data_IF_680290082867
#
_entry.id   IF_680290082867
#
_cell.length_a   1.000
_cell.length_b   1.000
_cell.length_c   1.000
_cell.angle_alpha   90.00
_cell.angle_beta   90.00
_cell.angle_gamma   90.00
#
_symmetry.space_group_name_H-M   'P 1'
#
loop_
_entity.id
_entity.type
_entity.pdbx_description
1 polymer ?
#
# COMPACT_ATOMS: atom_id res chain seq x y z
N UNK A 1 13.89 7.19 53.04
CA UNK A 1 14.23 8.05 52.93
C UNK A 1 14.45 8.04 50.97
N UNK A 2 13.76 8.82 49.75
CA UNK A 2 14.44 10.09 48.87
C UNK A 2 15.34 9.04 48.12
N UNK A 3 15.27 9.64 46.70
CA UNK A 3 14.13 9.94 45.81
C UNK A 3 14.79 9.61 44.23
N UNK A 4 14.13 9.99 42.92
CA UNK A 4 14.31 9.71 41.58
C UNK A 4 15.00 9.39 41.26
N UNK A 5 15.14 8.59 39.94
CA UNK A 5 13.63 8.63 38.77
C UNK A 5 14.17 8.09 37.67
N UNK A 6 13.52 7.04 37.29
CA UNK A 6 12.68 7.17 36.01
C UNK A 6 14.03 7.60 34.49
N UNK A 7 14.75 6.36 34.24
CA UNK A 7 14.51 6.77 32.77
C UNK A 7 14.38 5.47 31.65
N UNK A 8 12.94 5.64 31.80
CA UNK A 8 12.14 5.34 30.90
C UNK A 8 12.34 5.94 29.27
N UNK A 9 13.26 5.00 28.75
CA UNK A 9 14.15 5.49 27.47
C UNK A 9 12.73 5.77 26.16
N UNK A 10 11.87 6.90 26.57
CA UNK A 10 10.95 7.34 25.67
C UNK A 10 11.04 7.00 24.11
N UNK A 11 10.77 5.51 24.27
CA UNK A 11 9.86 4.78 22.70
C UNK A 11 8.83 6.32 22.48
N UNK A 12 9.19 7.36 21.71
CA UNK A 12 8.52 8.11 20.86
C UNK A 12 8.84 8.63 19.84
N UNK A 13 7.96 8.16 18.72
CA UNK A 13 8.26 8.91 17.58
C UNK A 13 9.61 8.11 16.62
N UNK A 14 9.24 7.78 15.74
CA UNK A 14 8.14 7.65 14.66
C UNK A 14 7.85 5.83 13.85
N UNK A 15 6.72 5.60 14.99
CA UNK A 15 5.30 5.65 13.86
C UNK A 15 4.97 6.70 13.37
N UNK A 16 5.81 7.04 12.12
CA UNK A 16 5.68 6.83 10.68
C UNK A 16 5.51 5.45 10.17
N UNK A 17 4.80 4.90 10.37
CA UNK A 17 3.52 4.77 9.73
C UNK A 17 4.60 4.96 7.82
N UNK A 18 4.69 4.20 7.91
CA UNK A 18 5.28 4.36 5.95
C UNK A 18 3.92 4.88 5.09
N UNK A 19 3.65 5.64 5.30
CA UNK A 19 3.19 6.39 4.33
C UNK A 19 4.27 6.90 3.49
N UNK A 20 4.50 5.76 2.82
CA UNK A 20 5.88 6.01 1.60
C UNK A 20 5.01 7.25 1.18
N UNK A 21 5.51 8.03 0.76
CA UNK A 21 4.43 9.60 0.30
C UNK A 21 4.18 8.80 -0.82
N UNK A 22 2.51 8.59 -1.21
CA UNK A 22 2.29 9.09 -2.16
C UNK A 22 2.65 10.10 -3.60
N UNK A 23 3.94 9.72 -3.71
CA UNK A 23 4.73 10.94 -4.52
C UNK A 23 4.68 9.90 -6.03
N UNK A 24 4.68 10.56 -6.83
CA UNK A 24 4.52 10.69 -8.45
C UNK A 24 6.04 9.40 -8.29
N UNK A 25 6.92 9.35 -8.05
CA UNK A 25 8.21 8.07 -8.28
C UNK A 25 8.07 7.10 -7.45
N UNK A 26 6.89 7.04 -6.51
CA UNK A 26 6.67 5.87 -5.54
C UNK A 26 5.16 5.43 -6.38
N UNK A 27 4.65 6.16 -7.14
CA UNK A 27 3.56 5.21 -7.68
C UNK A 27 3.98 4.47 -8.57
N UNK A 28 5.47 5.19 -9.68
CA UNK A 28 6.00 4.23 -10.21
C UNK A 28 6.15 3.18 -10.08
N UNK A 29 7.23 3.05 -8.98
CA UNK A 29 7.62 2.04 -8.30
C UNK A 29 6.52 0.62 -7.81
N UNK A 30 5.68 1.25 -7.21
CA UNK A 30 4.48 0.65 -6.70
C UNK A 30 3.61 -0.27 -7.80
N UNK A 31 3.20 0.63 -8.97
CA UNK A 31 2.59 0.08 -10.41
C UNK A 31 3.66 -1.55 -10.88
N UNK A 32 4.82 -1.07 -10.82
CA UNK A 32 5.58 -2.48 -10.96
C UNK A 32 5.84 -4.00 -9.78
N UNK A 33 5.77 -3.17 -8.62
CA UNK A 33 5.29 -4.30 -7.77
C UNK A 33 3.66 -4.45 -7.52
N UNK A 34 2.99 -3.37 -7.70
CA UNK A 34 1.68 -4.52 -7.91
C UNK A 34 1.53 -4.92 -8.63
N UNK A 35 2.02 -4.97 -10.38
CA UNK A 35 1.62 -6.11 -11.37
C UNK A 35 2.73 -7.41 -10.88
N UNK A 36 3.56 -7.66 -10.11
CA UNK A 36 3.89 -8.77 -9.42
C UNK A 36 2.73 -9.10 -8.86
N UNK A 37 2.59 -8.61 -7.94
CA UNK A 37 1.25 -9.17 -7.11
C UNK A 37 0.41 -9.36 -7.28
N UNK A 38 -0.18 -8.77 -8.65
CA UNK A 38 -1.49 -9.32 -9.22
C UNK A 38 -1.01 -10.83 -9.80
N UNK A 39 0.49 -11.05 -10.81
CA UNK A 39 0.44 -12.20 -11.30
C UNK A 39 0.96 -13.15 -10.06
N UNK A 40 1.11 -12.96 -8.88
CA UNK A 40 1.27 -13.55 -7.87
C UNK A 40 -0.54 -14.27 -7.20
N UNK A 41 -1.07 -12.78 -6.79
CA UNK A 41 -2.55 -13.73 -6.40
C UNK A 41 -3.39 -14.52 -7.43
N UNK A 42 -3.55 -14.20 -8.92
CA UNK A 42 -3.69 -14.50 -9.87
C UNK A 42 -3.24 -16.11 -10.12
N UNK A 43 -2.09 -16.23 -9.86
CA UNK A 43 -1.49 -17.91 -10.17
C UNK A 43 -1.69 -18.37 -8.24
N UNK A 44 -2.12 -18.07 -7.21
CA UNK A 44 -2.54 -18.88 -6.31
C UNK A 44 -4.36 -18.60 -6.41
N UNK A 45 -5.00 -17.61 -6.77
CA UNK A 45 -6.23 -18.03 -6.73
C UNK A 45 -6.75 -17.19 -7.93
N UNK A 46 -7.29 -17.59 -8.77
CA UNK A 46 -7.52 -17.51 -10.40
C UNK A 46 -8.88 -17.19 -9.79
N UNK A 47 -9.93 -17.03 -9.20
CA UNK A 47 -11.13 -16.36 -9.16
C UNK A 47 -10.11 -14.77 -8.54
N UNK A 48 -9.70 -14.48 -7.59
CA UNK A 48 -9.37 -13.21 -6.96
C UNK A 48 -8.54 -12.57 -8.38
N UNK A 49 -7.71 -13.00 -8.99
CA UNK A 49 -7.05 -12.52 -10.10
C UNK A 49 -7.98 -12.08 -10.44
N UNK A 50 -9.39 -12.42 -11.63
CA UNK A 50 -10.14 -11.92 -11.85
C UNK A 50 -11.38 -10.79 -11.34
N UNK A 51 -10.98 -11.07 -9.81
CA UNK A 51 -12.19 -9.74 -9.50
C UNK A 51 -11.08 -8.53 -9.70
N UNK A 52 -9.60 -8.67 -8.88
CA UNK A 52 -8.43 -7.54 -9.61
C UNK A 52 -8.72 -6.79 -10.87
N UNK A 53 -9.20 -8.19 -11.91
CA UNK A 53 -8.86 -7.22 -13.56
C UNK A 53 -9.90 -6.08 -13.17
N UNK A 54 -11.33 -6.84 -12.68
CA UNK A 54 -12.27 -5.52 -12.86
C UNK A 54 -12.06 -4.42 -11.68
N UNK A 55 -11.73 -4.69 -10.25
CA UNK A 55 -11.10 -3.47 -9.49
C UNK A 55 -10.00 -2.61 -10.35
N UNK A 56 -8.87 -3.17 -11.36
CA UNK A 56 -7.91 -2.49 -11.96
C UNK A 56 -8.70 -1.82 -13.14
N UNK A 57 -9.77 -2.19 -13.73
CA UNK A 57 -10.67 -1.70 -14.95
C UNK A 57 -11.38 -0.42 -14.30
N UNK A 58 -12.25 -0.75 -13.12
CA UNK A 58 -12.43 0.62 -12.14
C UNK A 58 -11.98 1.78 -11.79
N UNK A 59 -10.66 1.39 -11.49
CA UNK A 59 -9.24 2.07 -10.94
C UNK A 59 -8.89 3.43 -11.94
N UNK A 60 -8.71 2.07 -13.46
CA UNK A 60 -8.53 3.14 -14.79
C UNK A 60 -9.78 3.98 -15.29
N UNK A 61 -11.07 3.66 -14.77
CA UNK A 61 -12.08 4.60 -15.04
C UNK A 61 -12.11 5.86 -13.88
N UNK A 62 -11.93 5.64 -12.65
CA UNK A 62 -11.52 6.80 -11.80
C UNK A 62 -10.40 7.82 -11.83
N UNK A 63 -9.39 7.50 -12.51
CA UNK A 63 -8.25 7.93 -12.50
C UNK A 63 -8.82 9.05 -14.17
N UNK A 64 -9.29 8.51 -14.56
CA UNK A 64 -10.02 9.47 -16.34
C UNK A 64 -11.08 10.40 -15.45
N UNK A 65 -11.91 9.61 -14.58
CA UNK A 65 -12.69 10.97 -13.78
C UNK A 65 -12.02 11.32 -12.55
N UNK A 66 -11.01 11.79 -12.58
CA UNK A 66 -9.62 12.81 -11.50
C UNK A 66 -9.74 12.35 -10.38
N UNK A 67 -9.74 10.61 -10.40
CA UNK A 67 -8.86 10.13 -9.14
C UNK A 67 -7.38 10.60 -9.10
N UNK A 68 -7.46 11.40 -7.35
CA UNK A 68 -6.05 11.74 -7.13
C UNK A 68 -5.17 10.06 -6.88
N UNK A 69 -4.09 10.72 -7.13
CA UNK A 69 -2.54 10.03 -6.72
C UNK A 69 -2.72 9.23 -5.57
N UNK A 70 -3.04 9.89 -4.05
CA UNK A 70 -3.50 8.77 -3.48
C UNK A 70 -3.81 7.52 -3.59
N UNK A 71 -5.18 7.97 -3.73
CA UNK A 71 -6.06 7.10 -4.31
C UNK A 71 -5.79 5.43 -4.81
N UNK A 72 -5.08 5.90 -6.26
CA UNK A 72 -4.12 5.18 -7.10
C UNK A 72 -3.35 4.37 -6.33
N UNK A 73 -2.42 4.81 -5.33
CA UNK A 73 -1.11 4.87 -4.46
C UNK A 73 -1.84 3.39 -3.59
N UNK A 74 -2.74 4.11 -2.74
CA UNK A 74 -3.53 3.05 -1.23
C UNK A 74 -3.85 1.98 -2.63
N UNK A 75 -4.57 1.39 -3.47
CA UNK A 75 -4.54 0.36 -4.45
C UNK A 75 -3.72 -0.18 -4.69
N UNK A 76 -2.23 -0.04 -5.04
CA UNK A 76 -1.80 -0.75 -5.01
C UNK A 76 -0.62 -1.36 -3.76
N UNK A 77 -0.70 -0.53 -3.12
CA UNK A 77 -0.58 -0.80 -1.78
C UNK A 77 -0.97 -2.17 -0.90
N UNK A 78 -2.61 -1.79 -1.39
CA UNK A 78 -3.26 -2.70 -0.73
C UNK A 78 -2.96 -4.59 -1.84
N UNK A 79 -2.73 -4.10 -2.93
CA UNK A 79 -2.44 -5.29 -4.14
C UNK A 79 -1.20 -6.01 -3.23
N UNK A 80 -0.47 -5.36 -3.12
CA UNK A 80 1.22 -5.34 -2.80
C UNK A 80 1.05 -6.64 -1.46
N UNK A 81 0.40 -5.68 -0.38
CA UNK A 81 0.29 -6.42 0.89
C UNK A 81 -0.03 -7.90 0.61
N UNK A 82 -1.72 -7.80 -0.38
CA UNK A 82 -2.20 -9.01 -0.22
C UNK A 82 -1.43 -10.14 -0.80
N UNK A 83 -0.60 -9.76 -1.88
CA UNK A 83 0.28 -11.41 -2.66
C UNK A 83 1.57 -11.12 -1.22
N UNK A 84 1.61 -10.68 -0.22
CA UNK A 84 2.90 -10.88 0.99
C UNK A 84 1.98 -11.80 1.96
N UNK A 85 0.67 -11.70 2.01
CA UNK A 85 0.08 -12.84 3.13
C UNK A 85 -0.40 -11.74 4.24
#
# INVERSE_FOLDING_TARGET
MKRIAIVATILMGTAAQAQDACTPDAIQSKSGQATAAIQTIASANPSRGQELTAEIEAMMTAIQEGADIATVCVFFDKVIAEAQG
#
